data_IF_445303405444
#
_entry.id   IF_445303405444
#
_cell.length_a   1.000
_cell.length_b   1.000
_cell.length_c   1.000
_cell.angle_alpha   90.00
_cell.angle_beta   90.00
_cell.angle_gamma   90.00
#
_symmetry.space_group_name_H-M   'P 1'
#
loop_
_entity.id
_entity.type
_entity.pdbx_description
1 polymer ?
#
# COMPACT_ATOMS: atom_id res chain seq x y z
N UNK A 1 -27.99 -21.31 12.21
CA UNK A 1 -26.46 -20.53 12.32
C UNK A 1 -25.91 -20.24 11.12
N UNK A 2 -26.25 -18.50 10.66
CA UNK A 2 -25.32 -17.93 9.79
C UNK A 2 -23.85 -18.22 10.08
N UNK A 3 -23.50 -19.38 9.40
CA UNK A 3 -21.82 -19.36 9.14
C UNK A 3 -21.05 -18.01 8.70
N UNK A 4 -20.23 -17.65 9.73
CA UNK A 4 -19.28 -16.74 9.37
C UNK A 4 -18.21 -16.89 8.13
N UNK A 5 -18.19 -16.01 7.30
CA UNK A 5 -17.36 -16.36 6.42
C UNK A 5 -16.13 -15.83 6.32
N UNK A 6 -15.16 -15.50 7.10
CA UNK A 6 -13.50 -14.67 7.11
C UNK A 6 -13.34 -14.03 6.13
N UNK A 7 -12.49 -13.25 6.25
CA UNK A 7 -11.87 -11.74 5.76
C UNK A 7 -11.55 -11.60 5.82
N UNK A 8 -9.58 -11.48 4.97
CA UNK A 8 -8.35 -11.59 5.07
C UNK A 8 -8.20 -10.56 4.44
N UNK A 9 -7.75 -9.71 5.13
CA UNK A 9 -6.62 -8.42 4.68
C UNK A 9 -5.06 -9.19 5.13
N UNK A 10 -4.30 -9.04 3.90
CA UNK A 10 -2.89 -9.67 3.68
C UNK A 10 -2.11 -7.97 3.37
N UNK A 11 -1.15 -8.04 4.04
CA UNK A 11 -0.22 -7.10 4.06
C UNK A 11 1.27 -7.29 3.55
N UNK A 12 1.65 -7.37 2.17
CA UNK A 12 3.04 -7.50 2.14
C UNK A 12 3.87 -6.10 1.88
N UNK A 13 4.49 -5.93 3.04
CA UNK A 13 5.22 -4.97 3.23
C UNK A 13 6.71 -4.86 2.43
N UNK A 14 6.15 -3.27 2.28
CA UNK A 14 7.62 -2.96 0.79
C UNK A 14 7.29 -3.87 -0.75
N UNK A 15 6.31 -4.06 -0.62
CA UNK A 15 5.35 -5.03 -2.20
C UNK A 15 4.85 -4.10 -2.99
N UNK A 16 5.96 -3.16 -3.80
CA UNK A 16 5.01 -2.38 -4.87
C UNK A 16 5.20 -2.74 -6.37
N UNK A 17 4.95 -1.91 -7.32
CA UNK A 17 5.13 -1.86 -8.65
C UNK A 17 6.02 -0.70 -8.57
N UNK A 18 7.44 -1.65 -9.50
CA UNK A 18 7.96 -0.66 -10.08
C UNK A 18 8.36 -0.97 -11.25
N UNK A 19 9.23 -0.33 -12.03
CA UNK A 19 9.91 -0.81 -13.64
C UNK A 19 10.71 -1.84 -13.07
N UNK A 20 10.23 -2.43 -14.60
CA UNK A 20 11.18 -4.00 -15.11
C UNK A 20 12.38 -4.11 -15.25
N UNK A 21 13.51 -4.55 -14.55
CA UNK A 21 14.63 -4.89 -14.84
C UNK A 21 15.01 -5.56 -13.50
N UNK A 22 16.74 -5.49 -13.70
CA UNK A 22 17.37 -6.28 -12.86
C UNK A 22 17.21 -5.67 -11.19
N UNK A 23 16.77 -4.58 -10.89
CA UNK A 23 16.96 -3.66 -9.87
C UNK A 23 15.46 -4.22 -9.00
N UNK A 24 14.84 -4.78 -10.08
CA UNK A 24 13.23 -4.83 -9.06
C UNK A 24 13.33 -6.33 -8.44
N UNK A 25 13.54 -7.15 -7.13
CA UNK A 25 13.13 -7.94 -7.20
C UNK A 25 12.16 -8.70 -6.81
N UNK A 26 10.70 -7.87 -6.95
CA UNK A 26 9.54 -8.20 -7.53
C UNK A 26 9.54 -9.06 -8.70
N UNK A 27 10.10 -8.02 -9.50
CA UNK A 27 9.87 -8.54 -10.70
C UNK A 27 10.62 -9.66 -10.75
N UNK A 28 11.66 -9.74 -10.82
CA UNK A 28 12.87 -10.83 -10.50
C UNK A 28 12.44 -12.61 -10.14
N UNK A 29 11.60 -12.29 -9.30
CA UNK A 29 11.29 -13.29 -7.72
C UNK A 29 10.13 -14.51 -9.12
N UNK A 30 10.30 -15.58 -8.21
CA UNK A 30 9.21 -16.21 -9.27
C UNK A 30 8.35 -16.39 -8.09
N UNK A 31 6.66 -15.48 -8.56
CA UNK A 31 5.89 -15.71 -7.55
C UNK A 31 4.12 -16.64 -8.21
N UNK A 32 4.68 -17.64 -8.32
CA UNK A 32 3.38 -18.46 -8.63
C UNK A 32 2.46 -18.01 -8.58
N UNK A 33 1.98 -17.77 -6.82
CA UNK A 33 0.69 -17.87 -6.10
C UNK A 33 0.08 -16.25 -6.36
N UNK A 34 1.18 -15.08 -6.40
CA UNK A 34 0.79 -14.02 -6.26
C UNK A 34 0.22 -14.31 -7.80
N UNK A 35 1.31 -14.26 -9.23
CA UNK A 35 0.73 -14.15 -10.28
C UNK A 35 -0.61 -14.71 -10.71
N UNK A 36 -0.90 -16.18 -9.95
CA UNK A 36 -1.91 -16.34 -10.33
C UNK A 36 -3.53 -15.78 -10.04
N UNK A 37 -2.95 -15.29 -8.60
CA UNK A 37 -3.84 -14.46 -7.90
C UNK A 37 -4.09 -12.97 -8.72
N UNK A 38 -3.37 -12.62 -9.15
CA UNK A 38 -3.10 -11.45 -9.76
C UNK A 38 -4.19 -11.53 -11.17
N UNK A 39 -3.41 -12.25 -11.99
CA UNK A 39 -4.26 -12.74 -13.41
C UNK A 39 -5.75 -13.25 -13.46
N UNK A 40 -6.15 -13.83 -12.16
CA UNK A 40 -7.54 -14.38 -12.49
C UNK A 40 -8.81 -13.16 -11.60
N UNK A 41 -8.27 -12.25 -10.85
CA UNK A 41 -9.57 -12.09 -9.85
C UNK A 41 -9.10 -10.02 -10.31
N UNK A 42 -9.82 -9.52 -10.16
CA UNK A 42 -10.40 -8.08 -9.96
C UNK A 42 -8.47 -7.76 -8.91
N UNK A 43 -8.60 -6.58 -9.72
CA UNK A 43 -7.14 -6.21 -8.96
C UNK A 43 -6.86 -4.54 -9.55
N UNK A 44 -6.21 -4.12 -8.86
CA UNK A 44 -5.70 -2.55 -9.25
C UNK A 44 -4.41 -2.07 -8.19
N UNK A 45 -4.28 -0.66 -8.38
CA UNK A 45 -2.93 0.02 -7.77
C UNK A 45 -3.47 0.81 -6.69
N UNK A 46 -2.67 1.46 -5.89
CA UNK A 46 -3.36 2.36 -4.72
C UNK A 46 -2.26 3.00 -4.96
N UNK A 47 -2.31 4.63 -4.64
CA UNK A 47 -1.39 5.61 -3.76
C UNK A 47 -0.82 5.23 -2.85
N UNK A 48 0.50 5.11 -2.43
CA UNK A 48 0.89 4.63 -0.53
C UNK A 48 1.84 5.93 -0.90
N UNK A 49 2.00 6.66 -1.03
CA UNK A 49 3.21 7.65 -1.14
C UNK A 49 2.62 9.33 -0.96
N UNK A 50 3.36 10.17 -0.52
CA UNK A 50 3.19 11.78 -0.48
C UNK A 50 1.62 11.72 -0.05
N UNK A 51 0.75 12.70 -0.53
CA UNK A 51 -0.37 13.46 -0.36
C UNK A 51 -1.54 12.39 -0.50
N UNK A 52 -1.44 11.69 -0.99
CA UNK A 52 -2.22 10.31 -0.83
C UNK A 52 -2.28 9.41 0.39
N UNK A 53 -1.49 9.59 1.12
CA UNK A 53 -1.49 9.39 2.87
C UNK A 53 -1.13 9.83 3.65
N UNK A 54 -1.10 11.62 3.30
CA UNK A 54 -1.27 12.42 4.36
C UNK A 54 0.25 13.13 4.53
N UNK A 55 1.33 12.50 3.66
CA UNK A 55 2.76 13.11 3.64
C UNK A 55 2.74 14.28 2.57
N UNK A 56 3.78 15.12 2.83
CA UNK A 56 4.45 16.07 1.47
C UNK A 56 4.58 15.83 0.42
N UNK A 57 4.43 16.34 -0.88
CA UNK A 57 4.06 15.75 -1.95
C UNK A 57 5.77 15.32 -2.86
N UNK A 58 6.11 14.17 -3.01
CA UNK A 58 7.16 13.59 -3.31
C UNK A 58 7.61 12.74 -2.31
N UNK A 59 7.51 12.57 -1.09
CA UNK A 59 7.86 11.82 0.26
C UNK A 59 7.19 10.38 0.04
N UNK A 60 8.10 9.72 0.22
CA UNK A 60 7.95 8.44 0.03
C UNK A 60 7.07 7.54 1.08
N UNK A 61 6.63 6.83 1.00
CA UNK A 61 5.35 5.99 2.01
C UNK A 61 6.43 5.20 3.35
N UNK A 62 5.94 4.62 3.78
CA UNK A 62 6.28 4.01 5.31
C UNK A 62 5.55 3.43 5.33
N UNK A 63 5.63 2.00 6.67
CA UNK A 63 5.06 1.24 6.95
C UNK A 63 4.00 1.88 7.95
N UNK A 64 4.51 2.58 8.62
CA UNK A 64 3.66 3.32 9.85
C UNK A 64 2.29 4.11 9.22
N UNK A 65 2.56 5.17 8.28
CA UNK A 65 1.97 6.26 7.64
C UNK A 65 0.82 5.07 6.96
N UNK A 66 1.08 3.69 6.06
CA UNK A 66 0.28 2.83 5.31
C UNK A 66 -0.43 2.44 6.09
N UNK A 67 -0.40 1.78 7.13
CA UNK A 67 -0.77 0.74 8.34
C UNK A 67 -2.16 2.06 8.68
N UNK A 68 -1.65 3.04 9.30
CA UNK A 68 -2.26 4.12 9.63
C UNK A 68 -3.73 4.26 8.78
N UNK A 69 -3.44 4.85 7.34
CA UNK A 69 -4.28 5.22 6.41
C UNK A 69 -4.84 3.60 6.19
N UNK A 70 -4.81 2.68 5.84
CA UNK A 70 -5.56 1.23 5.59
C UNK A 70 -6.46 1.02 7.10
N UNK A 71 -5.93 1.15 8.50
CA UNK A 71 -6.92 0.84 9.54
C UNK A 71 -7.48 2.00 9.92
N UNK A 72 -7.90 3.25 9.45
CA UNK A 72 -8.48 4.59 9.69
C UNK A 72 -9.42 4.85 8.36
N UNK A 73 -8.96 3.95 6.80
CA UNK A 73 -10.22 4.72 6.15
C UNK A 73 -10.22 5.54 5.57
N UNK A 74 -9.30 6.51 5.85
CA UNK A 74 -9.36 7.86 5.23
C UNK A 74 -7.66 8.42 5.63
N UNK A 75 -7.50 9.48 4.78
CA UNK A 75 -6.19 10.04 4.72
C UNK A 75 -5.67 10.76 6.00
N UNK A 76 -5.01 10.30 6.87
CA UNK A 76 -3.95 10.37 7.81
C UNK A 76 -2.56 11.62 7.82
N UNK A 77 -3.09 12.50 8.12
CA UNK A 77 -1.95 13.69 8.33
C UNK A 77 -1.33 13.78 9.20
N UNK A 78 0.24 13.35 8.63
CA UNK A 78 1.86 13.21 9.78
C UNK A 78 1.69 14.55 10.45
N UNK A 79 2.43 14.21 11.49
CA UNK A 79 2.43 16.04 12.31
C UNK A 79 3.59 16.99 11.29
N UNK A 80 4.46 16.27 10.65
CA UNK A 80 5.16 17.44 9.66
C UNK A 80 4.44 17.79 9.15
N UNK A 81 3.26 17.20 8.31
CA UNK A 81 2.22 18.69 7.12
C UNK A 81 1.35 19.00 7.91
N UNK A 82 1.00 18.68 9.25
CA UNK A 82 -0.31 19.21 10.52
C UNK A 82 0.62 20.14 10.73
N UNK A 83 1.60 20.39 10.56
CA UNK A 83 2.69 21.76 10.98
C UNK A 83 2.30 22.51 9.46
N UNK A 84 3.15 21.82 8.33
CA UNK A 84 3.12 22.51 7.64
C UNK A 84 1.85 23.60 7.03
N UNK A 85 0.67 22.78 7.62
CA UNK A 85 -0.88 23.37 7.28
C UNK A 85 -1.48 24.08 8.00
N UNK A 86 -0.75 24.08 8.95
CA UNK A 86 -1.29 25.39 10.42
C UNK A 86 -0.37 26.81 9.84
N UNK A 87 -0.12 26.87 8.74
CA UNK A 87 0.84 28.37 8.64
C UNK A 87 0.43 29.01 7.32
#
# INVERSE_FOLDING_TARGET
MIKSRPVLLMILDGWGKGEKGPGNAIHEAATPNYERLWKNYPNTFLRASGEAVGLPAGQIGNSEVGHLNIGAGRIVYQDLTRLNRAV
#
